data_IF_742657169718
#
_entry.id   IF_742657169718
#
_cell.length_a   1.000
_cell.length_b   1.000
_cell.length_c   1.000
_cell.angle_alpha   90.00
_cell.angle_beta   90.00
_cell.angle_gamma   90.00
#
_symmetry.space_group_name_H-M   'P 1'
#
loop_
_entity.id
_entity.type
_entity.pdbx_description
1 polymer ?
#
# COMPACT_ATOMS: atom_id res chain seq x y z
N UNK A 1 11.73 -4.79 28.24
CA UNK A 1 9.87 -4.01 27.67
C UNK A 1 10.36 -3.76 26.16
N UNK A 2 9.65 -4.90 25.83
CA UNK A 2 9.76 -4.95 23.71
C UNK A 2 8.39 -3.30 23.81
N UNK A 3 9.17 -2.71 23.13
CA UNK A 3 8.19 -1.57 22.27
C UNK A 3 7.58 -2.17 21.39
N UNK A 4 5.96 -2.35 21.61
CA UNK A 4 5.81 -2.43 20.35
C UNK A 4 5.31 -1.76 18.98
N UNK A 5 5.82 -2.32 17.88
CA UNK A 5 5.63 -1.68 16.76
C UNK A 5 4.32 -0.86 16.28
N UNK A 6 5.05 0.15 15.81
CA UNK A 6 3.79 0.85 15.56
C UNK A 6 3.05 0.41 14.48
N UNK A 7 1.51 0.45 14.58
CA UNK A 7 0.68 -0.35 13.62
C UNK A 7 0.58 0.63 12.84
N UNK A 8 0.67 0.07 11.49
CA UNK A 8 0.34 0.69 9.92
C UNK A 8 -1.21 0.72 10.06
N UNK A 9 -1.89 2.21 10.19
CA UNK A 9 -3.19 2.38 10.46
C UNK A 9 -3.68 3.28 8.98
N UNK A 10 -5.02 3.04 8.30
CA UNK A 10 -5.71 3.67 7.65
C UNK A 10 -5.85 4.87 8.37
N UNK A 11 -5.68 6.29 7.39
CA UNK A 11 -6.37 7.53 8.16
C UNK A 11 -7.50 7.70 8.23
N UNK A 12 -8.43 7.12 7.09
CA UNK A 12 -9.42 7.22 7.00
C UNK A 12 -10.44 5.67 7.38
N UNK A 13 -11.53 5.23 7.61
CA UNK A 13 -12.41 3.92 7.03
C UNK A 13 -12.11 3.95 5.33
N UNK A 14 -12.19 4.66 4.69
CA UNK A 14 -12.37 4.59 3.40
C UNK A 14 -13.37 4.06 2.85
N UNK A 15 -13.77 3.56 1.72
CA UNK A 15 -14.72 2.87 1.31
C UNK A 15 -14.57 1.23 0.81
N UNK A 16 -15.86 0.59 0.24
CA UNK A 16 -15.90 -0.92 0.34
C UNK A 16 -15.04 -1.12 -1.41
N UNK A 17 -14.74 -0.01 -1.99
CA UNK A 17 -13.94 -0.13 -3.06
C UNK A 17 -12.66 0.77 -2.82
N UNK A 18 -12.45 1.15 -2.17
CA UNK A 18 -10.46 2.30 -1.83
C UNK A 18 -10.71 2.63 -0.53
N UNK A 19 -9.17 2.28 -0.39
CA UNK A 19 -9.00 2.33 0.97
C UNK A 19 -7.35 3.46 0.62
N UNK A 20 -6.91 4.40 1.62
CA UNK A 20 -5.78 5.15 1.38
C UNK A 20 -5.01 4.81 3.17
N UNK A 21 -3.60 4.55 2.66
CA UNK A 21 -2.72 4.23 3.73
C UNK A 21 -1.33 5.31 3.21
N UNK A 22 -1.68 6.38 4.47
CA UNK A 22 -0.42 7.14 4.28
C UNK A 22 0.43 6.62 5.53
N UNK A 23 1.97 6.70 4.86
CA UNK A 23 3.30 6.52 5.30
C UNK A 23 3.08 6.15 7.03
N UNK A 24 3.17 5.07 7.97
CA UNK A 24 3.25 5.23 9.19
C UNK A 24 4.37 5.76 9.72
N UNK A 25 4.63 6.33 11.13
CA UNK A 25 5.72 6.92 11.72
C UNK A 25 6.72 6.05 11.75
N UNK A 26 6.53 4.45 11.79
CA UNK A 26 7.92 3.73 11.74
C UNK A 26 8.79 3.82 10.51
N UNK A 27 8.00 3.62 9.21
CA UNK A 27 8.38 3.80 8.23
C UNK A 27 9.23 4.82 7.71
N UNK A 28 8.03 6.42 8.42
CA UNK A 28 8.71 7.63 8.49
C UNK A 28 9.73 7.93 8.96
N UNK A 29 10.70 7.10 9.87
CA UNK A 29 11.80 7.42 10.67
C UNK A 29 12.35 6.41 9.91
N UNK A 30 12.30 5.34 9.47
CA UNK A 30 13.32 4.59 8.12
C UNK A 30 13.55 5.16 6.89
N UNK A 31 12.70 5.90 6.74
CA UNK A 31 13.19 6.86 5.35
C UNK A 31 14.09 8.03 6.07
N UNK A 32 13.62 8.97 6.69
CA UNK A 32 14.56 9.61 7.12
C UNK A 32 16.10 8.96 7.24
N UNK A 33 15.68 7.90 7.71
CA UNK A 33 17.58 7.19 8.13
C UNK A 33 18.06 7.10 6.99
N UNK A 34 17.02 6.08 5.85
CA UNK A 34 18.05 6.13 4.99
C UNK A 34 18.05 6.98 3.73
N UNK A 35 17.96 8.26 4.06
CA UNK A 35 17.96 9.61 3.32
C UNK A 35 17.04 9.58 2.38
N UNK A 36 15.92 8.64 2.50
CA UNK A 36 14.59 8.64 1.29
C UNK A 36 13.28 10.07 2.08
N UNK A 37 13.54 11.36 2.35
CA UNK A 37 12.97 12.18 2.72
C UNK A 37 11.85 12.68 1.63
N UNK A 38 11.67 12.30 0.57
CA UNK A 38 10.54 12.23 -0.49
C UNK A 38 9.22 11.33 -0.23
N UNK A 39 10.06 10.30 0.56
CA UNK A 39 9.00 9.00 0.85
C UNK A 39 7.92 9.22 2.31
N UNK A 40 8.60 10.30 3.16
CA UNK A 40 7.56 10.10 4.32
C UNK A 40 6.03 11.11 4.14
N UNK A 41 6.10 11.60 2.58
CA UNK A 41 4.33 12.06 2.43
C UNK A 41 4.00 11.16 1.64
N UNK A 42 4.20 9.91 1.39
CA UNK A 42 3.51 8.94 0.60
C UNK A 42 2.19 8.49 1.25
N UNK A 43 1.22 8.44 0.22
CA UNK A 43 0.19 8.00 0.22
C UNK A 43 0.16 6.63 -0.65
N UNK A 44 -0.56 5.68 -0.25
CA UNK A 44 -0.87 4.67 -0.68
C UNK A 44 -2.35 4.50 -0.73
N UNK A 45 -2.95 4.50 -2.42
CA UNK A 45 -3.96 4.43 -2.65
C UNK A 45 -4.67 2.76 -3.32
N UNK A 46 -5.68 2.16 -2.67
CA UNK A 46 -6.01 0.58 -3.62
C UNK A 46 -7.47 0.93 -3.66
N UNK A 47 -7.66 0.94 -5.00
CA UNK A 47 -9.13 1.10 -5.42
C UNK A 47 -9.30 0.45 -6.43
N UNK A 48 -10.31 -0.27 -6.67
CA UNK A 48 -11.56 -1.30 -6.91
C UNK A 48 -12.25 -0.59 -8.23
N UNK A 49 -11.86 0.03 -8.87
CA UNK A 49 -12.18 1.25 -9.95
C UNK A 49 -13.83 0.60 -10.18
N UNK A 50 -14.13 -1.01 -11.01
CA UNK A 50 -14.94 -1.66 -11.19
C UNK A 50 -14.85 -2.95 -10.76
N UNK A 51 -15.53 -3.96 -11.05
CA UNK A 51 -15.03 -5.14 -11.49
C UNK A 51 -14.09 -5.75 -12.19
N UNK A 52 -13.97 -5.19 -13.49
CA UNK A 52 -12.63 -5.35 -14.61
C UNK A 52 -11.66 -4.71 -13.78
N UNK A 53 -11.52 -3.41 -13.43
CA UNK A 53 -10.24 -2.81 -12.94
C UNK A 53 -9.92 -2.65 -11.76
N UNK A 54 -8.72 -2.90 -10.93
CA UNK A 54 -8.05 -2.29 -10.01
C UNK A 54 -7.12 -1.68 -10.19
N UNK A 55 -6.89 -0.53 -8.90
CA UNK A 55 -5.82 0.59 -9.39
C UNK A 55 -4.86 0.33 -7.78
N UNK A 56 -3.49 0.82 -8.08
CA UNK A 56 -2.40 0.74 -7.02
C UNK A 56 -1.81 2.44 -6.81
N UNK A 57 -2.34 3.30 -6.36
CA UNK A 57 -1.72 4.65 -6.31
C UNK A 57 -0.95 5.04 -5.48
N UNK A 58 0.65 5.73 -5.95
CA UNK A 58 1.44 6.19 -5.11
C UNK A 58 0.95 7.65 -5.39
N UNK A 59 0.46 8.65 -3.94
CA UNK A 59 1.24 10.17 -4.04
C UNK A 59 1.63 11.06 -2.85
N UNK A 60 2.42 11.73 -3.47
CA UNK A 60 3.31 12.71 -2.83
C UNK A 60 3.02 14.19 -3.41
N UNK A 61 3.88 14.97 -2.66
CA UNK A 61 3.88 16.65 -3.19
C UNK A 61 4.87 16.26 -4.37
N UNK A 62 4.41 16.47 -5.83
CA UNK A 62 5.01 17.36 -6.84
C UNK A 62 5.08 16.13 -7.59
N UNK A 63 4.26 14.75 -6.96
CA UNK A 63 4.30 12.94 -7.51
C UNK A 63 3.38 12.40 -7.46
N UNK A 64 2.51 11.89 -8.81
CA UNK A 64 1.81 11.08 -8.29
C UNK A 64 2.23 9.81 -9.64
N UNK A 65 1.42 8.28 -8.78
CA UNK A 65 2.49 7.58 -9.71
C UNK A 65 0.92 6.16 -9.99
N UNK A 66 0.60 5.45 -11.32
CA UNK A 66 -0.75 4.93 -11.02
C UNK A 66 -0.47 3.48 -11.55
N UNK A 67 -0.43 2.53 -11.19
CA UNK A 67 -0.57 1.40 -11.81
C UNK A 67 -2.42 0.73 -11.67
N UNK A 68 -2.80 0.36 -13.32
CA UNK A 68 -4.39 -0.38 -13.09
C UNK A 68 -3.75 -1.48 -13.88
N UNK A 69 -4.48 -2.80 -13.24
CA UNK A 69 -4.70 -4.11 -13.57
C UNK A 69 -5.59 -4.49 -14.35
N UNK A 70 -5.81 -4.86 -14.98
CA UNK A 70 -7.16 -6.10 -15.97
C UNK A 70 -7.80 -7.07 -15.00
N UNK A 71 -8.40 -7.12 -14.52
CA UNK A 71 -8.63 -8.30 -13.49
C UNK A 71 -9.75 -9.07 -14.54
N UNK A 72 -10.10 -9.00 -15.58
CA UNK A 72 -10.44 -9.92 -17.32
C UNK A 72 -9.68 -11.35 -17.30
N UNK A 73 -8.42 -11.13 -17.13
CA UNK A 73 -7.43 -11.98 -17.23
C UNK A 73 -6.84 -12.38 -15.72
N UNK A 74 -7.76 -13.86 -15.84
CA UNK A 74 -6.98 -14.66 -15.03
C UNK A 74 -5.45 -15.30 -15.09
N UNK A 75 -4.83 -15.05 -14.25
CA UNK A 75 -3.13 -15.51 -13.66
C UNK A 75 -2.95 -16.85 -12.83
N UNK A 76 -2.12 -17.90 -13.60
CA UNK A 76 -2.58 -19.19 -12.33
C UNK A 76 -1.68 -18.69 -10.98
N UNK A 77 -1.92 -19.54 -10.09
CA UNK A 77 -1.95 -19.40 -8.56
C UNK A 77 -0.19 -19.47 -8.55
N UNK A 78 0.29 -18.19 -7.45
CA UNK A 78 1.83 -18.56 -7.17
C UNK A 78 1.87 -20.21 -6.47
N UNK A 79 2.78 -20.40 -6.06
CA UNK A 79 2.97 -21.15 -5.04
C UNK A 79 2.46 -20.77 -4.04
N UNK A 80 2.13 -21.56 -3.05
CA UNK A 80 1.98 -21.24 -1.42
C UNK A 80 2.74 -20.42 -1.12
N UNK A 81 2.41 -19.34 -0.28
CA UNK A 81 3.43 -18.35 0.17
C UNK A 81 4.13 -18.98 1.26
N UNK A 82 5.68 -18.89 1.64
CA UNK A 82 6.39 -18.33 3.30
C UNK A 82 6.60 -19.94 3.81
N UNK A 83 6.17 -21.08 3.21
CA UNK A 83 6.40 -22.54 3.38
C UNK A 83 4.68 -23.33 4.36
N UNK A 84 3.95 -22.08 4.01
CA UNK A 84 2.20 -22.74 4.67
C UNK A 84 1.85 -23.76 4.03
N UNK A 85 2.03 -24.07 5.26
CA UNK A 85 1.31 -26.29 5.02
C UNK A 85 -0.02 -25.56 5.83
N UNK A 86 -1.72 -26.41 5.22
CA UNK A 86 -2.51 -26.02 5.88
C UNK A 86 -2.64 -26.81 7.31
#
# INVERSE_FOLDING_TARGET
>A
MKTAAPTSQTADKGSSHQQAFPVDQASQALFREHGLAASVDNVWTLTFIDESEFSYKLTRPNREFEIRFDLTEPVELPPKAWGYQE
#
